data_IF_962358848640
#
_entry.id   IF_962358848640
#
_cell.length_a   1.000
_cell.length_b   1.000
_cell.length_c   1.000
_cell.angle_alpha   90.00
_cell.angle_beta   90.00
_cell.angle_gamma   90.00
#
_symmetry.space_group_name_H-M   'P 1'
#
loop_
_entity.id
_entity.type
_entity.pdbx_description
1 polymer ?
#
# COMPACT_ATOMS: atom_id res chain seq x y z
N UNK A 1 20.53 26.78 4.16
CA UNK A 1 19.31 26.03 2.88
C UNK A 1 20.45 24.69 2.85
N UNK A 2 19.06 23.80 2.78
CA UNK A 2 19.67 22.55 2.79
C UNK A 2 19.37 21.90 1.10
N UNK A 3 20.52 22.18 0.58
CA UNK A 3 20.63 21.86 -1.17
C UNK A 3 20.05 20.80 -0.90
N UNK A 4 19.50 19.78 -1.68
CA UNK A 4 19.13 18.57 -2.23
C UNK A 4 19.88 18.21 -3.38
N UNK A 5 20.60 17.36 -3.44
CA UNK A 5 21.13 16.60 -4.49
C UNK A 5 20.46 15.15 -4.48
N UNK A 6 19.74 14.70 -6.01
CA UNK A 6 19.06 13.72 -6.24
C UNK A 6 20.08 13.00 -6.87
N UNK A 7 20.18 11.80 -7.03
CA UNK A 7 21.02 10.89 -7.95
C UNK A 7 19.95 9.55 -7.96
N UNK A 8 19.62 10.06 -9.31
CA UNK A 8 18.66 9.16 -10.30
C UNK A 8 19.55 8.26 -10.92
N UNK A 9 19.86 6.79 -10.87
CA UNK A 9 20.33 6.40 -11.42
C UNK A 9 19.60 5.28 -12.73
N UNK A 10 19.78 5.66 -13.40
CA UNK A 10 19.98 5.14 -15.10
C UNK A 10 20.77 5.18 -16.12
N UNK A 11 20.85 6.21 -16.85
CA UNK A 11 21.59 7.17 -17.70
C UNK A 11 22.31 8.01 -17.70
N UNK A 12 22.03 8.87 -17.03
CA UNK A 12 23.55 10.42 -16.34
C UNK A 12 23.50 10.66 -14.83
N UNK A 13 24.17 11.43 -14.54
CA UNK A 13 24.55 11.88 -13.08
C UNK A 13 23.75 13.47 -13.60
N UNK A 14 22.67 13.69 -12.93
CA UNK A 14 22.16 14.95 -12.69
C UNK A 14 21.72 15.62 -11.74
N UNK A 15 22.45 16.67 -11.71
CA UNK A 15 21.93 17.36 -9.82
C UNK A 15 21.21 18.77 -9.97
N UNK A 16 20.29 18.87 -9.51
CA UNK A 16 19.20 19.84 -9.77
C UNK A 16 19.00 20.26 -8.30
N UNK A 17 19.33 21.71 -7.82
CA UNK A 17 19.33 22.55 -7.15
C UNK A 17 17.25 23.13 -7.00
N UNK A 18 17.06 22.52 -5.73
CA UNK A 18 15.34 23.16 -5.18
C UNK A 18 15.45 23.14 -3.66
N UNK A 19 14.29 24.14 -3.37
CA UNK A 19 14.17 24.45 -1.87
C UNK A 19 13.35 23.27 -1.41
N UNK A 20 12.77 22.32 -2.12
CA UNK A 20 11.92 21.63 -1.72
C UNK A 20 12.05 19.68 -2.40
N UNK A 21 11.77 18.54 -1.17
CA UNK A 21 11.45 17.45 -2.11
C UNK A 21 10.25 17.11 -2.02
N UNK A 22 9.27 16.75 -2.49
CA UNK A 22 8.29 16.31 -2.63
C UNK A 22 8.62 14.55 -2.44
N UNK A 23 8.38 13.61 -1.92
CA UNK A 23 8.97 12.09 -2.34
C UNK A 23 7.39 11.26 -2.24
N UNK A 24 7.24 10.93 -3.61
CA UNK A 24 5.72 10.59 -3.80
C UNK A 24 5.54 9.06 -4.57
N UNK A 25 6.95 7.99 -3.78
CA UNK A 25 7.61 6.88 -4.41
C UNK A 25 6.12 5.92 -3.89
N UNK A 26 5.50 6.05 -3.50
CA UNK A 26 3.97 4.80 -2.85
C UNK A 26 5.56 4.07 -1.86
N UNK A 27 5.05 3.00 -2.01
CA UNK A 27 5.58 1.78 -1.09
C UNK A 27 7.41 1.63 -1.37
N UNK A 28 7.82 2.17 -1.86
CA UNK A 28 9.26 2.87 -2.25
C UNK A 28 9.99 4.19 -1.28
N UNK A 29 8.83 4.91 -0.72
CA UNK A 29 9.30 5.83 -0.28
C UNK A 29 9.99 6.23 0.99
N UNK A 30 10.30 5.02 2.12
CA UNK A 30 10.92 4.63 3.48
C UNK A 30 12.54 4.35 2.83
N UNK A 31 12.68 3.32 1.67
CA UNK A 31 14.29 2.96 1.20
C UNK A 31 14.51 4.54 0.85
N UNK A 32 13.92 5.33 -0.32
CA UNK A 32 14.12 6.32 -0.46
C UNK A 32 14.45 7.14 0.44
N UNK A 33 13.83 7.66 1.24
CA UNK A 33 14.01 8.44 2.25
C UNK A 33 15.22 8.23 2.94
N UNK A 34 15.87 6.91 3.31
CA UNK A 34 16.99 6.45 4.05
C UNK A 34 18.04 6.84 3.18
N UNK A 35 18.21 6.99 1.90
CA UNK A 35 19.37 7.76 1.14
C UNK A 35 19.42 9.10 1.06
N UNK A 36 18.36 9.60 1.75
CA UNK A 36 18.32 11.62 1.55
C UNK A 36 18.46 11.88 3.26
N UNK A 37 17.75 11.62 4.10
CA UNK A 37 17.74 11.24 5.70
C UNK A 37 17.36 10.34 6.55
N UNK A 38 18.42 9.58 6.95
CA UNK A 38 19.00 8.70 7.99
C UNK A 38 18.19 8.89 8.93
N UNK A 39 18.19 10.40 9.91
CA UNK A 39 17.32 10.50 10.96
C UNK A 39 15.98 10.46 10.41
N UNK A 40 15.37 11.30 10.01
CA UNK A 40 13.77 11.31 9.77
C UNK A 40 13.47 9.34 9.54
N UNK A 41 14.46 8.66 8.57
CA UNK A 41 13.23 7.93 7.79
C UNK A 41 13.83 6.46 9.41
N UNK A 42 14.59 6.87 10.62
CA UNK A 42 14.39 5.75 12.12
C UNK A 42 13.21 6.46 12.60
N UNK A 43 12.24 7.55 12.57
CA UNK A 43 10.95 7.35 12.95
C UNK A 43 10.01 6.95 12.16
N UNK A 44 9.97 6.40 11.21
CA UNK A 44 8.90 6.07 10.56
C UNK A 44 9.39 4.70 10.32
N UNK A 45 8.07 3.49 10.43
CA UNK A 45 8.29 2.13 9.86
C UNK A 45 7.43 1.69 8.96
N UNK A 46 7.20 0.60 7.64
CA UNK A 46 6.01 0.38 6.91
C UNK A 46 5.06 -0.55 7.75
N UNK A 47 3.94 -0.33 6.81
CA UNK A 47 2.83 -1.54 8.22
C UNK A 47 2.63 -2.26 6.76
N UNK A 48 2.62 -3.53 6.85
CA UNK A 48 2.66 -4.35 5.68
C UNK A 48 0.96 -4.85 5.63
N UNK A 49 0.53 -4.00 4.75
CA UNK A 49 -0.92 -4.12 4.39
C UNK A 49 -1.23 -4.48 2.48
N UNK A 50 -1.82 -5.73 2.22
CA UNK A 50 -2.44 -5.86 1.11
C UNK A 50 -3.70 -5.18 0.54
N UNK A 51 -3.81 -4.77 -0.41
CA UNK A 51 -5.34 -4.84 -0.90
C UNK A 51 -5.63 -6.19 -2.29
N UNK A 52 -7.01 -7.48 -1.54
CA UNK A 52 -6.98 -7.92 -2.53
C UNK A 52 -8.27 -7.26 -3.38
N UNK A 53 -8.56 -7.89 -4.71
CA UNK A 53 -10.08 -7.74 -5.75
C UNK A 53 -10.80 -8.89 -6.22
N UNK A 54 -11.80 -8.83 -6.05
CA UNK A 54 -12.33 -10.08 -7.20
C UNK A 54 -12.62 -9.03 -8.19
N UNK A 55 -12.61 -10.11 -9.23
CA UNK A 55 -12.39 -9.26 -11.07
C UNK A 55 -13.54 -10.17 -11.65
N UNK A 56 -14.36 -8.94 -12.29
CA UNK A 56 -15.71 -9.90 -13.04
C UNK A 56 -15.04 -9.57 -14.86
N UNK A 57 -14.74 -10.07 -14.99
CA UNK A 57 -14.38 -10.34 -16.53
C UNK A 57 -15.81 -10.28 -17.63
N UNK A 58 -17.06 -10.60 -17.08
CA UNK A 58 -18.09 -10.62 -17.87
C UNK A 58 -18.72 -9.60 -18.75
N UNK A 59 -18.72 -10.01 -19.92
CA UNK A 59 -18.45 -8.28 -20.54
C UNK A 59 -20.14 -8.06 -20.63
N UNK A 60 -21.44 -8.75 -20.80
CA UNK A 60 -22.57 -8.48 -20.14
C UNK A 60 -22.80 -7.51 -19.12
N UNK A 61 -22.39 -8.03 -17.88
CA UNK A 61 -22.37 -7.38 -16.59
C UNK A 61 -21.64 -6.08 -16.52
N UNK A 62 -20.01 -6.21 -17.01
CA UNK A 62 -19.30 -5.07 -17.57
C UNK A 62 -19.93 -3.57 -18.09
N UNK A 63 -21.05 -3.92 -18.96
CA UNK A 63 -21.58 -2.74 -19.93
C UNK A 63 -22.53 -2.25 -19.36
N UNK A 64 -23.19 -2.82 -18.52
CA UNK A 64 -24.50 -2.71 -17.37
C UNK A 64 -24.21 -2.15 -16.38
N UNK A 65 -22.74 -1.46 -15.60
CA UNK A 65 -22.12 -1.20 -14.87
C UNK A 65 -21.26 -0.20 -15.26
N UNK A 66 -21.65 1.47 -15.28
CA UNK A 66 -20.48 2.62 -15.13
C UNK A 66 -20.08 3.09 -14.29
N UNK A 67 -20.36 3.33 -12.92
CA UNK A 67 -20.70 4.03 -11.88
C UNK A 67 -19.42 3.32 -10.62
N UNK A 68 -19.19 4.10 -9.77
CA UNK A 68 -18.01 3.54 -8.77
C UNK A 68 -19.18 3.33 -7.61
N UNK A 69 -19.13 2.04 -7.04
CA UNK A 69 -20.46 2.06 -5.50
C UNK A 69 -20.01 1.75 -4.94
N UNK A 70 -19.57 2.93 -3.57
CA UNK A 70 -19.16 2.99 -2.18
C UNK A 70 -20.29 2.46 -1.51
N UNK A 71 -20.46 1.59 -0.79
CA UNK A 71 -21.27 1.07 0.58
C UNK A 71 -21.01 2.20 1.77
N UNK A 72 -22.07 2.04 2.95
CA UNK A 72 -21.63 2.75 4.01
C UNK A 72 -20.96 1.81 4.70
N UNK A 73 -20.47 2.56 5.63
CA UNK A 73 -19.50 2.05 7.05
C UNK A 73 -20.15 1.26 7.74
N UNK A 74 -19.58 0.44 7.84
CA UNK A 74 -20.10 -0.55 8.93
C UNK A 74 -19.67 0.11 10.54
N UNK A 75 -20.12 -0.20 11.49
CA UNK A 75 -19.84 0.35 12.66
C UNK A 75 -18.62 -0.41 12.76
N UNK A 76 -17.10 0.38 13.77
CA UNK A 76 -16.45 -0.31 13.97
C UNK A 76 -15.37 -1.02 13.14
N UNK A 77 -15.93 -0.86 11.75
CA UNK A 77 -14.43 -1.24 10.36
C UNK A 77 -13.88 -0.18 10.35
N UNK A 78 -12.63 -0.37 10.46
CA UNK A 78 -11.44 0.72 9.75
C UNK A 78 -11.85 1.53 8.34
N UNK A 79 -12.09 2.57 8.05
CA UNK A 79 -12.78 3.10 6.97
C UNK A 79 -12.67 2.85 5.51
N UNK A 80 -11.35 2.70 5.46
CA UNK A 80 -10.40 1.99 4.82
C UNK A 80 -10.60 0.73 3.95
N UNK A 81 -11.51 -0.30 5.01
CA UNK A 81 -11.11 -1.42 4.09
C UNK A 81 -12.65 -2.11 3.81
N UNK A 82 -13.56 -0.90 3.49
CA UNK A 82 -14.89 -1.48 3.11
C UNK A 82 -15.12 -1.90 1.66
N UNK A 83 -15.53 -2.92 1.19
CA UNK A 83 -15.54 -3.00 -0.13
C UNK A 83 -16.08 -2.09 -1.12
N UNK A 84 -15.52 -1.79 -2.17
CA UNK A 84 -16.51 -0.99 -3.08
C UNK A 84 -16.56 -1.89 -4.14
N UNK A 85 -17.21 -1.21 -5.44
CA UNK A 85 -17.63 -1.44 -6.33
C UNK A 85 -16.87 -0.97 -7.74
N UNK A 86 -15.84 -1.07 -8.01
CA UNK A 86 -15.12 0.10 -9.01
C UNK A 86 -14.91 -0.24 -10.16
N UNK A 87 -15.50 0.40 -11.13
CA UNK A 87 -15.23 0.29 -13.01
C UNK A 87 -13.75 0.62 -12.52
N UNK A 88 -13.39 -0.34 -13.69
CA UNK A 88 -11.69 0.41 -14.31
C UNK A 88 -10.98 -0.05 -15.68
N UNK A 89 -10.72 0.25 -16.37
CA UNK A 89 -10.17 0.38 -17.57
C UNK A 89 -8.57 0.45 -17.46
N UNK A 90 -8.21 -1.16 -18.11
CA UNK A 90 -6.97 -1.81 -17.76
C UNK A 90 -6.59 -2.29 -19.18
N UNK A 91 -5.44 -2.09 -19.78
CA UNK A 91 -5.43 -2.47 -21.02
C UNK A 91 -6.36 -2.12 -21.99
N UNK A 92 -6.74 -1.06 -22.14
CA UNK A 92 -7.60 -1.28 -22.96
C UNK A 92 -9.16 -1.68 -22.54
N UNK A 93 -9.14 -2.16 -21.53
CA UNK A 93 -10.67 -3.47 -21.42
C UNK A 93 -11.02 -2.90 -20.20
N UNK A 94 -12.61 -2.47 -20.75
CA UNK A 94 -13.01 -2.50 -18.80
C UNK A 94 -13.28 -3.66 -18.36
N UNK A 95 -13.07 -3.34 -16.66
CA UNK A 95 -13.27 -4.73 -15.56
C UNK A 95 -13.95 -3.89 -14.53
N UNK A 96 -15.13 -5.11 -14.28
CA UNK A 96 -15.74 -4.43 -12.30
C UNK A 96 -14.36 -5.08 -11.47
N UNK A 97 -14.60 -4.19 -10.72
CA UNK A 97 -13.43 -4.68 -9.14
C UNK A 97 -14.52 -4.86 -8.35
N UNK A 98 -14.55 -5.59 -7.14
CA UNK A 98 -14.90 -5.70 -6.34
C UNK A 98 -13.73 -5.62 -4.97
N UNK A 99 -13.85 -4.85 -4.14
CA UNK A 99 -12.84 -4.72 -3.22
C UNK A 99 -12.59 -3.01 -2.86
N UNK A 100 -11.89 -3.00 -1.89
CA UNK A 100 -10.26 -3.89 -1.49
C UNK A 100 -10.84 -4.82 -0.53
N UNK A 101 -10.23 -5.91 -0.55
CA UNK A 101 -10.45 -6.59 1.13
C UNK A 101 -8.93 -6.40 1.53
N UNK A 102 -8.77 -5.54 2.54
CA UNK A 102 -7.49 -5.62 3.30
C UNK A 102 -6.94 -6.89 3.95
N UNK A 103 -5.73 -7.40 3.82
CA UNK A 103 -5.08 -7.83 4.70
C UNK A 103 -3.42 -7.85 4.87
N UNK A 104 -3.00 -8.63 5.14
CA UNK A 104 -1.21 -8.39 6.21
C UNK A 104 -0.12 -9.10 4.74
N UNK A 105 0.39 -8.53 4.25
CA UNK A 105 1.51 -8.95 3.17
C UNK A 105 3.17 -8.43 3.50
N UNK A 106 3.97 -9.35 3.23
CA UNK A 106 5.41 -8.33 3.20
C UNK A 106 5.85 -8.67 2.05
N UNK A 107 5.34 -8.54 1.33
CA UNK A 107 5.59 -8.45 -0.19
C UNK A 107 5.73 -6.90 -0.81
N UNK A 108 6.77 -6.26 -1.48
CA UNK A 108 6.30 -5.11 -2.19
C UNK A 108 6.35 -5.51 -4.01
N UNK A 109 5.49 -4.88 -4.12
CA UNK A 109 4.16 -4.92 -5.20
C UNK A 109 5.34 -4.54 -6.25
N UNK A 110 6.19 -4.13 -6.55
CA UNK A 110 7.60 -3.98 -7.66
C UNK A 110 8.18 -4.88 -7.98
N UNK A 111 8.62 -5.54 -6.90
CA UNK A 111 9.11 -6.89 -7.10
C UNK A 111 8.72 -8.54 -6.15
N UNK A 112 8.08 -9.49 -6.52
CA UNK A 112 7.44 -10.44 -5.90
C UNK A 112 8.57 -10.89 -4.97
N UNK A 113 10.09 -10.43 -5.05
CA UNK A 113 11.02 -11.62 -4.45
C UNK A 113 11.88 -10.14 -3.12
N UNK A 114 11.26 -9.33 -3.52
CA UNK A 114 11.46 -8.12 -2.34
C UNK A 114 10.33 -8.51 -1.06
N UNK A 115 10.93 -8.39 0.12
CA UNK A 115 9.91 -8.56 1.25
C UNK A 115 10.13 -6.89 2.26
N UNK A 116 9.75 -6.71 2.76
CA UNK A 116 9.41 -5.59 3.84
C UNK A 116 10.68 -5.84 4.90
N UNK A 117 11.04 -7.25 5.08
CA UNK A 117 12.20 -7.23 5.85
C UNK A 117 13.27 -6.98 5.41
N UNK A 118 13.84 -6.48 4.38
CA UNK A 118 15.07 -5.88 3.64
C UNK A 118 14.78 -4.55 4.25
N UNK A 119 13.98 -3.66 4.57
CA UNK A 119 13.45 -2.21 5.14
C UNK A 119 13.32 -2.39 6.25
N UNK A 120 13.04 -3.41 7.30
CA UNK A 120 13.25 -3.40 8.98
C UNK A 120 14.42 -3.44 9.80
N UNK A 121 14.21 -2.38 10.13
CA UNK A 121 15.49 -2.06 11.33
C UNK A 121 15.27 -2.80 12.37
N UNK A 122 16.01 -3.67 12.90
CA UNK A 122 15.82 -4.34 14.52
C UNK A 122 15.19 -3.49 15.67
N UNK A 123 15.87 -2.53 15.81
CA UNK A 123 15.58 -1.14 16.83
C UNK A 123 14.29 -1.15 16.64
N UNK A 124 12.92 -1.06 15.57
CA UNK A 124 11.87 -0.93 15.52
C UNK A 124 10.94 -2.49 15.88
N UNK A 125 11.30 -3.53 16.23
CA UNK A 125 10.43 -4.25 16.62
C UNK A 125 10.00 -3.91 17.93
N UNK A 126 10.12 -3.14 19.11
CA UNK A 126 9.39 -2.46 20.21
C UNK A 126 8.48 -1.85 19.52
N UNK A 127 8.70 -0.96 18.26
CA UNK A 127 7.88 0.08 17.74
C UNK A 127 6.70 -1.09 17.95
N UNK A 128 6.97 -2.00 16.95
CA UNK A 128 5.81 -2.46 16.01
C UNK A 128 5.01 -3.48 17.17
N UNK A 129 5.26 -3.79 17.60
CA UNK A 129 5.35 -4.38 19.09
C UNK A 129 3.80 -3.88 19.82
N UNK A 130 4.28 -2.33 19.98
CA UNK A 130 3.47 -1.33 21.07
C UNK A 130 2.63 -0.75 19.99
N UNK A 131 2.70 -0.61 18.55
CA UNK A 131 1.56 -0.40 17.61
C UNK A 131 0.82 -1.64 17.71
N UNK A 132 0.83 -2.72 17.47
CA UNK A 132 0.16 -3.89 17.32
C UNK A 132 -0.76 -4.32 18.71
N UNK A 133 -0.60 -3.86 20.00
CA UNK A 133 -0.99 -3.71 20.86
C UNK A 133 -1.96 -2.88 20.83
N UNK A 134 -1.47 -1.51 20.40
CA UNK A 134 -2.55 -0.22 20.32
C UNK A 134 -3.47 -0.05 19.32
N UNK A 135 -3.35 -0.64 18.22
CA UNK A 135 -3.75 -0.82 17.29
C UNK A 135 -4.55 -2.34 16.84
N UNK A 136 -4.54 -3.16 17.63
CA UNK A 136 -4.93 -4.67 17.90
C UNK A 136 -6.83 -4.54 17.32
N UNK A 137 -7.41 -3.41 17.18
CA UNK A 137 -8.40 -4.17 15.95
C UNK A 137 -8.32 -4.02 14.86
N UNK A 138 -7.47 -3.17 13.90
CA UNK A 138 -7.26 -3.68 12.87
C UNK A 138 -6.09 -4.43 12.40
N UNK A 139 -5.20 -4.79 13.21
CA UNK A 139 -4.75 -5.87 13.16
C UNK A 139 -5.02 -7.44 13.17
N UNK A 140 -6.05 -7.34 13.99
CA UNK A 140 -6.70 -8.65 14.38
C UNK A 140 -8.08 -8.64 12.78
N UNK A 141 -7.95 -7.70 12.56
CA UNK A 141 -9.27 -7.73 11.45
C UNK A 141 -8.36 -7.99 10.45
N UNK A 142 -6.88 -7.79 9.83
CA UNK A 142 -6.28 -7.93 8.72
C UNK A 142 -5.93 -9.31 8.71
N UNK A 143 -5.60 -9.58 10.62
CA UNK A 143 -5.30 -11.40 10.06
C UNK A 143 -6.33 -12.09 9.69
N UNK A 144 -7.61 -11.97 10.37
CA UNK A 144 -9.01 -12.67 9.85
C UNK A 144 -9.26 -12.73 8.68
N UNK A 145 -9.33 -11.31 7.54
CA UNK A 145 -9.57 -11.42 6.51
C UNK A 145 -8.24 -12.20 5.84
N UNK A 146 -7.04 -12.24 6.25
CA UNK A 146 -5.84 -13.18 5.40
C UNK A 146 -6.62 -14.69 5.54
N UNK A 147 -7.09 -15.00 7.04
CA UNK A 147 -7.48 -16.37 7.00
C UNK A 147 -8.65 -16.33 6.37
N UNK A 148 -9.12 -15.75 5.84
CA UNK A 148 -10.88 -16.02 4.70
C UNK A 148 -10.36 -16.99 3.76
N UNK A 149 -10.64 -18.09 3.69
CA UNK A 149 -10.33 -18.48 2.70
C UNK A 149 -11.46 -19.09 1.86
N UNK A 150 -11.53 -18.69 0.18
CA UNK A 150 -12.66 -18.88 -0.95
C UNK A 150 -13.41 -20.64 -0.28
N UNK A 151 -14.38 -20.45 0.75
CA UNK A 151 -14.90 -21.55 1.26
C UNK A 151 -15.76 -21.33 -0.48
N UNK A 152 -15.36 -22.41 -0.72
CA UNK A 152 -16.40 -22.40 -2.60
C UNK A 152 -17.97 -22.39 -1.78
#
# INVERSE_FOLDING_TARGET
FFFFSIRIFKYKKIEILVDYVFVCAGGSTLPLLKNFNKFISKKYFELPIDGTWLICEEKKKILKHNLKVYSETIKNNPPMSIPHLDMRNIFKEKKIFFGPFAGLTFRVLVNKNKTIFNSINLKFVFNIVFFTIKNYSIINYLLKENFKTKKK
#
